data_IF_606809442547
#
_entry.id   IF_606809442547
#
_cell.length_a   1.000
_cell.length_b   1.000
_cell.length_c   1.000
_cell.angle_alpha   90.00
_cell.angle_beta   90.00
_cell.angle_gamma   90.00
#
_symmetry.space_group_name_H-M   'P 1'
#
loop_
_entity.id
_entity.type
_entity.pdbx_description
1 polymer ?
#
# COMPACT_ATOMS: atom_id res chain seq x y z
N UNK A 1 9.53 -28.75 -15.94
CA UNK A 1 9.24 -28.64 -14.19
C UNK A 1 10.55 -27.89 -13.64
N UNK A 2 11.53 -28.07 -13.75
CA UNK A 2 12.86 -27.36 -12.65
C UNK A 2 12.59 -25.69 -12.70
N UNK A 3 12.46 -24.97 -13.93
CA UNK A 3 12.30 -23.97 -14.51
C UNK A 3 11.03 -23.36 -13.29
N UNK A 4 9.77 -23.79 -13.14
CA UNK A 4 8.91 -22.81 -12.26
C UNK A 4 9.01 -22.81 -11.06
N UNK A 5 9.82 -23.30 -10.22
CA UNK A 5 10.06 -22.97 -8.64
C UNK A 5 11.50 -21.86 -8.44
N UNK A 6 12.04 -21.65 -9.34
CA UNK A 6 13.03 -20.65 -9.31
C UNK A 6 13.38 -20.49 -7.74
N UNK A 7 14.31 -21.82 -7.50
CA UNK A 7 15.23 -21.81 -6.41
C UNK A 7 14.85 -21.19 -4.95
N UNK A 8 13.28 -21.35 -4.75
CA UNK A 8 13.21 -20.81 -3.07
C UNK A 8 12.01 -22.41 -2.52
N UNK A 9 12.82 -23.11 -2.10
CA UNK A 9 11.95 -24.07 -1.28
C UNK A 9 11.09 -23.66 0.43
N UNK A 10 10.84 -22.75 0.84
CA UNK A 10 10.37 -23.12 2.12
C UNK A 10 8.82 -23.27 2.67
N UNK A 11 8.22 -23.19 1.65
CA UNK A 11 6.41 -23.25 1.50
C UNK A 11 5.60 -24.55 0.73
N UNK A 12 6.14 -24.81 -0.07
CA UNK A 12 5.72 -25.93 -1.19
C UNK A 12 5.72 -27.45 -0.16
N UNK A 13 7.35 -27.36 0.47
CA UNK A 13 7.52 -28.80 1.08
C UNK A 13 6.94 -28.95 2.01
N UNK A 14 6.36 -27.83 3.43
CA UNK A 14 5.42 -27.74 4.49
C UNK A 14 4.70 -28.60 3.96
N UNK A 15 3.52 -27.49 3.01
CA UNK A 15 2.29 -27.99 2.69
C UNK A 15 2.37 -29.55 2.03
N UNK A 16 3.03 -29.77 1.23
CA UNK A 16 2.79 -31.39 1.00
C UNK A 16 3.14 -32.01 2.15
N UNK A 17 4.29 -31.84 3.27
CA UNK A 17 4.67 -32.64 3.88
C UNK A 17 3.29 -32.85 5.34
N UNK A 18 2.49 -31.68 5.46
CA UNK A 18 1.56 -31.79 6.49
C UNK A 18 0.17 -32.39 5.46
N UNK A 19 0.25 -32.90 4.42
CA UNK A 19 -0.61 -33.58 4.05
C UNK A 19 -2.16 -33.16 3.76
N UNK A 20 -1.87 -31.16 3.85
CA UNK A 20 -3.28 -30.59 3.40
C UNK A 20 -3.34 -30.10 2.30
N UNK A 21 -2.99 -30.93 0.85
CA UNK A 21 -3.22 -30.32 -0.47
C UNK A 21 -4.13 -31.69 -0.76
N UNK A 22 -5.42 -31.35 -1.13
CA UNK A 22 -6.61 -32.40 -0.71
C UNK A 22 -6.99 -31.70 -2.54
N UNK A 23 -6.81 -31.05 -3.38
CA UNK A 23 -7.39 -31.23 -4.65
C UNK A 23 -5.80 -30.24 -5.66
N UNK A 24 -6.40 -29.72 -6.86
CA UNK A 24 -5.55 -28.83 -7.67
C UNK A 24 -4.66 -28.19 -7.25
N UNK A 25 -3.35 -27.79 -6.78
CA UNK A 25 -2.56 -26.81 -5.97
C UNK A 25 -2.82 -25.37 -6.49
N UNK A 26 -2.97 -25.05 -7.65
CA UNK A 26 -3.98 -23.75 -7.98
C UNK A 26 -4.76 -23.14 -7.11
N UNK A 27 -5.86 -24.17 -6.89
CA UNK A 27 -7.00 -23.87 -6.24
C UNK A 27 -7.23 -23.41 -4.97
N UNK A 28 -6.28 -24.33 -4.11
CA UNK A 28 -5.84 -24.03 -2.79
C UNK A 28 -5.30 -23.27 -2.58
N UNK A 29 -3.89 -23.03 -3.22
CA UNK A 29 -3.17 -21.75 -3.36
C UNK A 29 -4.26 -20.41 -3.51
N UNK A 30 -4.91 -20.13 -4.68
CA UNK A 30 -5.43 -19.41 -4.38
C UNK A 30 -7.03 -18.71 -3.58
N UNK A 31 -7.37 -19.54 -2.93
CA UNK A 31 -8.10 -19.75 -1.48
C UNK A 31 -7.01 -19.37 -0.36
N UNK A 32 -6.39 -19.27 0.32
CA UNK A 32 -5.29 -18.93 0.52
C UNK A 32 -4.75 -18.00 0.68
N UNK A 33 -4.67 -17.25 -0.25
CA UNK A 33 -4.05 -16.04 -0.82
C UNK A 33 -5.44 -15.20 -0.66
N UNK A 34 -6.53 -15.79 -0.88
CA UNK A 34 -7.28 -15.02 -0.39
C UNK A 34 -7.64 -14.63 0.66
N UNK A 35 -7.86 -15.56 1.43
CA UNK A 35 -8.02 -15.55 3.16
C UNK A 35 -6.97 -14.63 4.03
N UNK A 36 -5.60 -14.42 3.68
CA UNK A 36 -4.65 -13.44 3.64
C UNK A 36 -5.23 -11.62 3.12
N UNK A 37 -5.97 -11.73 2.40
CA UNK A 37 -6.14 -10.30 2.16
C UNK A 37 -7.22 -10.09 2.71
N UNK A 38 -7.48 -8.21 3.20
CA UNK A 38 -8.50 -7.89 4.15
C UNK A 38 -10.19 -8.02 3.24
N UNK A 39 -11.40 -8.66 3.40
CA UNK A 39 -12.25 -8.49 2.91
C UNK A 39 -12.77 -7.23 2.74
N UNK A 40 -13.35 -7.27 1.34
CA UNK A 40 -13.39 -6.39 0.29
C UNK A 40 -12.53 -5.47 -0.36
N UNK A 41 -10.57 -5.86 -0.01
CA UNK A 41 -9.43 -5.53 -0.74
C UNK A 41 -9.11 -7.07 -1.66
N UNK A 42 -9.71 -7.48 -1.75
CA UNK A 42 -9.40 -8.96 -2.82
C UNK A 42 -8.69 -8.38 -4.12
N UNK A 43 -10.27 -7.78 -4.72
CA UNK A 43 -10.20 -7.01 -6.26
C UNK A 43 -8.89 -6.12 -6.32
N UNK A 44 -8.46 -5.42 -5.45
CA UNK A 44 -7.51 -4.25 -5.53
C UNK A 44 -6.08 -5.35 -5.07
N UNK A 45 -5.87 -5.96 -4.42
CA UNK A 45 -4.60 -7.10 -4.39
C UNK A 45 -4.55 -7.66 -5.93
N UNK A 46 -5.65 -8.30 -6.75
CA UNK A 46 -5.74 -8.38 -7.34
C UNK A 46 -5.41 -7.53 -8.68
N UNK A 47 -5.36 -6.48 -8.84
CA UNK A 47 -5.05 -4.94 -9.21
C UNK A 47 -3.69 -5.28 -9.11
N UNK A 48 -3.36 -5.23 -7.75
CA UNK A 48 -1.25 -4.64 -7.92
C UNK A 48 -1.12 -6.15 -8.66
N UNK A 49 -1.56 -7.37 -8.44
CA UNK A 49 -0.89 -8.27 -8.66
C UNK A 49 -0.70 -8.29 -10.26
N UNK A 50 -1.64 -7.58 -11.11
CA UNK A 50 -1.89 -7.54 -12.92
C UNK A 50 -0.83 -6.28 -13.10
N UNK A 51 -1.04 -5.35 -12.49
CA UNK A 51 -0.34 -4.46 -12.44
C UNK A 51 1.16 -4.23 -12.80
N UNK A 52 2.05 -5.56 -11.94
CA UNK A 52 3.31 -5.80 -12.05
C UNK A 52 4.04 -4.96 -11.01
N UNK A 53 5.29 -5.28 -10.41
CA UNK A 53 6.09 -5.07 -9.36
C UNK A 53 7.18 -4.47 -10.05
N UNK A 54 7.90 -3.21 -9.24
CA UNK A 54 6.83 -2.39 -8.19
C UNK A 54 5.83 -1.36 -8.65
N UNK A 55 4.87 -1.44 -8.05
CA UNK A 55 3.33 -0.74 -8.25
C UNK A 55 3.46 0.15 -7.63
N UNK A 56 3.32 1.58 -8.50
CA UNK A 56 3.01 2.83 -8.18
C UNK A 56 1.29 3.06 -7.57
N UNK A 57 1.67 3.81 -6.02
CA UNK A 57 0.48 3.61 -5.23
C UNK A 57 -0.96 4.35 -5.75
N UNK A 58 -0.50 5.55 -6.50
CA UNK A 58 -1.69 6.40 -7.01
C UNK A 58 -2.29 4.84 -8.39
N UNK A 59 -1.62 4.70 -9.03
CA UNK A 59 -1.76 3.56 -10.10
C UNK A 59 -2.73 2.59 -9.40
N UNK A 60 -2.45 2.22 -8.30
CA UNK A 60 -2.70 1.19 -7.65
C UNK A 60 -4.64 1.79 -6.92
N UNK A 61 -4.45 3.11 -6.15
CA UNK A 61 -5.54 3.70 -5.96
C UNK A 61 -6.73 3.48 -6.87
N UNK A 62 -6.88 4.01 -8.05
CA UNK A 62 -7.72 3.87 -8.79
C UNK A 62 -8.72 2.71 -9.54
N UNK A 63 -7.72 1.59 -8.81
CA UNK A 63 -8.60 0.16 -8.46
C UNK A 63 -9.57 0.23 -7.04
N UNK A 64 -9.26 1.08 -6.37
CA UNK A 64 -9.93 0.83 -4.89
C UNK A 64 -11.52 1.59 -5.22
N UNK A 65 -12.39 0.79 -4.57
CA UNK A 65 -13.90 1.13 -4.28
C UNK A 65 -13.84 2.41 -4.08
N UNK A 66 -15.02 3.07 -4.90
CA UNK A 66 -15.47 4.73 -4.40
C UNK A 66 -15.37 4.62 -3.29
N UNK A 67 -15.27 6.03 -2.36
CA UNK A 67 -15.76 5.93 -1.14
C UNK A 67 -17.11 6.25 -0.91
N UNK A 68 -17.64 5.34 -0.38
CA UNK A 68 -19.28 5.76 -0.15
C UNK A 68 -19.41 5.56 1.70
N UNK A 69 -20.68 6.21 2.37
CA UNK A 69 -20.91 5.69 3.79
C UNK A 69 -20.16 4.10 4.43
N UNK A 70 -19.23 4.36 5.08
CA UNK A 70 -18.18 3.67 5.65
C UNK A 70 -17.22 2.70 4.79
N UNK A 71 -17.08 3.05 3.89
CA UNK A 71 -16.09 2.43 2.77
C UNK A 71 -14.50 3.45 2.93
N UNK A 72 -13.22 2.96 3.12
CA UNK A 72 -12.02 3.70 3.42
C UNK A 72 -11.51 4.59 1.59
N UNK A 73 -11.10 6.10 1.98
CA UNK A 73 -10.46 6.29 1.07
C UNK A 73 -9.97 6.01 0.08
N UNK A 74 -9.66 5.64 -1.62
CA UNK A 74 -8.56 4.74 -1.98
C UNK A 74 -7.37 4.77 -1.46
N UNK A 75 -6.93 6.26 -1.26
CA UNK A 75 -5.58 5.58 -0.18
C UNK A 75 -5.83 4.81 0.72
N UNK A 76 -6.35 5.19 1.52
CA UNK A 76 -6.99 4.17 2.50
C UNK A 76 -7.00 2.92 2.55
N UNK A 77 -7.56 2.35 0.87
CA UNK A 77 -7.94 0.98 0.67
C UNK A 77 -6.36 0.75 0.45
N UNK A 78 -4.94 0.91 0.09
CA UNK A 78 -4.24 0.78 -0.12
C UNK A 78 -3.15 0.59 0.93
N UNK A 79 -3.45 1.94 1.88
CA UNK A 79 -3.15 1.65 3.37
C UNK A 79 -3.48 0.64 4.12
N UNK A 80 -4.28 -0.40 4.13
CA UNK A 80 -5.11 -1.01 4.88
C UNK A 80 -4.19 -2.19 4.06
N UNK A 81 -3.93 -2.45 2.73
CA UNK A 81 -3.14 -3.68 2.18
C UNK A 81 -1.92 -3.67 3.07
N UNK A 82 -0.77 -2.85 3.22
CA UNK A 82 0.36 -2.25 3.65
C UNK A 82 0.33 -2.67 4.79
N UNK A 83 -0.74 -1.94 5.89
CA UNK A 83 -0.84 -2.59 7.10
C UNK A 83 -0.85 -4.08 7.61
N UNK A 84 -1.54 -4.45 6.80
CA UNK A 84 -2.11 -6.18 6.69
C UNK A 84 -1.06 -6.79 6.11
N UNK A 85 0.07 -6.08 5.89
CA UNK A 85 1.18 -7.02 5.23
C UNK A 85 1.26 -7.97 3.79
N UNK A 86 -0.10 -7.60 3.08
CA UNK A 86 -0.20 -7.77 1.94
C UNK A 86 1.32 -7.04 0.78
N UNK A 87 1.32 -5.92 1.17
CA UNK A 87 2.01 -5.41 0.19
C UNK A 87 2.57 -4.39 1.12
N UNK A 88 3.90 -4.14 0.64
CA UNK A 88 5.12 -3.36 1.61
C UNK A 88 5.48 -2.14 0.59
N UNK A 89 6.23 -0.92 0.89
CA UNK A 89 6.74 -0.32 0.50
C UNK A 89 8.56 -0.95 0.07
N UNK A 90 9.01 -0.66 -1.29
CA UNK A 90 10.14 -0.74 -1.77
C UNK A 90 11.09 0.80 -1.54
N UNK A 91 12.37 1.11 -1.13
CA UNK A 91 13.21 2.22 -1.73
C UNK A 91 13.08 2.76 -2.39
N UNK A 92 12.40 2.39 -3.26
CA UNK A 92 12.08 3.52 -4.79
C UNK A 92 10.28 4.20 -4.73
N UNK A 93 10.31 3.71 -3.74
CA UNK A 93 8.80 4.58 -3.05
C UNK A 93 7.68 3.89 -3.58
N UNK A 94 8.07 2.70 -4.59
CA UNK A 94 7.00 1.58 -5.28
C UNK A 94 6.32 0.36 -4.11
N UNK A 95 5.35 0.02 -4.44
CA UNK A 95 4.44 -0.82 -3.68
C UNK A 95 4.88 -2.47 -3.83
N UNK A 96 5.20 -3.63 -3.23
CA UNK A 96 5.61 -4.85 -3.87
C UNK A 96 4.81 -5.69 -2.50
N UNK A 97 4.47 -7.14 -3.45
CA UNK A 97 4.06 -8.27 -2.58
C UNK A 97 5.14 -8.57 -1.33
N UNK A 98 4.35 -8.89 -0.23
CA UNK A 98 5.48 -9.23 0.77
C UNK A 98 6.19 -10.63 0.22
N UNK A 99 5.24 -11.30 -0.09
CA UNK A 99 4.96 -13.25 -0.47
C UNK A 99 4.75 -13.19 -2.17
N UNK A 100 5.94 -13.21 -3.34
CA UNK A 100 6.09 -13.41 -4.64
C UNK A 100 4.53 -14.24 -5.02
N UNK A 101 4.72 -15.12 -4.26
CA UNK A 101 3.75 -16.47 -4.54
C UNK A 101 1.97 -15.89 -4.68
N UNK A 102 1.74 -14.88 -3.57
CA UNK A 102 0.72 -14.48 -3.51
C UNK A 102 0.37 -13.50 -4.53
N UNK A 103 1.17 -12.65 -5.40
CA UNK A 103 0.67 -12.25 -6.37
C UNK A 103 0.46 -13.07 -7.35
N UNK A 104 1.11 -14.32 -7.72
CA UNK A 104 1.12 -14.89 -8.67
C UNK A 104 -0.19 -15.61 -8.85
N UNK A 105 -0.91 -15.95 -7.54
CA UNK A 105 -2.16 -16.74 -7.09
C UNK A 105 -3.44 -15.90 -7.11
N UNK A 106 -2.91 -14.36 -6.97
CA UNK A 106 -3.96 -13.58 -7.00
C UNK A 106 -4.34 -13.20 -8.58
N UNK A 107 -3.29 -13.01 -8.85
CA UNK A 107 -3.12 -12.46 -10.67
C UNK A 107 -3.88 -13.65 -11.63
N UNK A 108 -3.79 -15.08 -11.04
CA UNK A 108 -4.64 -15.99 -11.55
C UNK A 108 -6.00 -16.15 -11.68
N UNK A 109 -6.14 -15.41 -10.18
CA UNK A 109 -7.48 -15.52 -9.89
C UNK A 109 -8.49 -14.40 -10.17
N UNK A 110 -8.01 -13.38 -10.86
CA UNK A 110 -8.48 -12.03 -11.27
C UNK A 110 -9.52 -12.67 -12.33
N UNK A 111 -10.94 -11.85 -12.42
CA UNK A 111 -11.97 -11.47 -13.18
C UNK A 111 -10.98 -11.13 -14.57
N UNK A 112 -11.96 -11.59 -15.62
CA UNK A 112 -11.34 -11.22 -17.26
C UNK A 112 -11.50 -9.14 -17.12
N UNK A 113 -12.95 -8.63 -16.50
CA UNK A 113 -13.22 -7.72 -16.68
C UNK A 113 -12.11 -6.53 -16.32
N UNK A 114 -11.65 -7.03 -15.18
CA UNK A 114 -10.36 -6.39 -14.44
C UNK A 114 -9.13 -6.92 -15.06
N UNK A 115 -8.91 -7.98 -15.71
CA UNK A 115 -7.43 -7.94 -16.34
C UNK A 115 -7.76 -6.55 -17.37
N UNK A 116 -8.98 -6.71 -17.92
CA UNK A 116 -9.49 -5.56 -19.42
C UNK A 116 -8.96 -4.08 -18.73
N UNK A 117 -9.45 -3.76 -17.90
CA UNK A 117 -9.44 -2.23 -17.11
C UNK A 117 -8.06 -2.50 -16.58
N UNK A 118 -7.03 -3.38 -16.14
CA UNK A 118 -5.80 -2.83 -15.73
C UNK A 118 -4.58 -2.69 -16.90
N UNK A 119 -5.21 -3.65 -18.37
CA UNK A 119 -4.76 -3.39 -19.73
C UNK A 119 -5.11 -2.04 -20.25
N UNK A 120 -6.38 -1.62 -20.01
CA UNK A 120 -6.68 -0.51 -20.91
C UNK A 120 -5.87 1.10 -19.84
N UNK A 121 -5.96 0.69 -18.54
CA UNK A 121 -5.14 2.01 -17.46
C UNK A 121 -3.38 1.34 -17.67
N UNK A 122 -2.76 0.57 -18.74
CA UNK A 122 -1.69 0.58 -18.85
C UNK A 122 -1.23 1.01 -20.04
N UNK A 123 -2.54 0.91 -20.92
CA UNK A 123 -2.20 1.46 -22.52
C UNK A 123 -2.43 3.66 -22.32
N UNK A 124 -3.27 3.83 -21.46
CA UNK A 124 -3.36 5.33 -21.45
C UNK A 124 -1.96 5.48 -20.42
N UNK A 125 -1.84 4.65 -19.34
CA UNK A 125 -0.21 5.56 -18.95
C UNK A 125 0.90 5.77 -20.06
N UNK A 126 1.24 4.53 -21.41
CA UNK A 126 2.14 4.51 -22.30
C UNK A 126 1.70 5.43 -23.41
N UNK A 127 0.50 6.53 -23.30
CA UNK A 127 0.33 7.25 -24.39
C UNK A 127 0.25 9.29 -23.80
N UNK A 128 1.15 8.81 -23.05
CA UNK A 128 1.79 10.04 -22.52
C UNK A 128 0.84 11.31 -21.93
N UNK A 129 -0.07 10.76 -21.46
CA UNK A 129 -1.19 11.24 -20.53
C UNK A 129 -0.13 11.03 -19.05
N UNK A 130 0.52 11.91 -18.62
CA UNK A 130 1.09 11.45 -17.54
C UNK A 130 0.10 11.38 -16.17
N UNK A 131 0.10 10.30 -15.71
CA UNK A 131 -0.72 10.12 -14.61
C UNK A 131 -0.66 11.18 -13.57
N UNK A 132 -1.42 11.73 -13.16
CA UNK A 132 -1.80 13.24 -12.66
C UNK A 132 -1.30 12.47 -11.03
N UNK A 133 0.32 12.47 -11.36
CA UNK A 133 1.08 12.83 -9.93
C UNK A 133 0.34 13.24 -8.76
N UNK A 134 -0.36 12.17 -7.71
CA UNK A 134 -1.27 12.47 -6.92
C UNK A 134 -1.17 14.39 -6.56
N UNK A 135 -2.17 15.07 -7.34
CA UNK A 135 -1.66 16.21 -6.94
C UNK A 135 -2.41 16.64 -6.04
N UNK A 136 -3.66 16.24 -5.64
CA UNK A 136 -3.95 16.57 -4.10
C UNK A 136 -2.83 16.57 -2.67
N UNK A 137 -2.37 15.02 -2.85
CA UNK A 137 -1.56 14.82 -1.85
C UNK A 137 -0.52 15.64 -1.94
N UNK A 138 -0.06 15.82 -3.05
CA UNK A 138 1.29 17.12 -3.60
C UNK A 138 1.06 18.14 -2.93
N UNK A 139 -0.26 19.10 -2.91
CA UNK A 139 -0.67 20.32 -2.29
C UNK A 139 -0.99 20.34 -1.14
N UNK A 140 -1.48 18.51 -0.15
CA UNK A 140 -1.28 18.38 0.72
C UNK A 140 -0.30 18.82 1.72
N UNK A 141 0.72 18.00 1.13
CA UNK A 141 1.82 17.97 1.42
C UNK A 141 2.31 19.71 1.49
N UNK A 142 2.34 20.12 0.44
CA UNK A 142 3.02 21.35 0.13
C UNK A 142 2.11 22.83 1.02
N UNK A 143 0.88 22.01 1.71
CA UNK A 143 0.04 22.83 2.80
C UNK A 143 0.83 22.82 4.34
N UNK A 144 1.57 22.08 4.24
CA UNK A 144 2.19 21.62 5.51
C UNK A 144 2.96 22.68 5.68
N UNK A 145 3.26 23.04 7.25
CA UNK A 145 4.30 23.78 7.75
C UNK A 145 5.96 23.29 7.64
N UNK A 146 6.52 24.11 7.93
CA UNK A 146 7.84 23.54 7.96
C UNK A 146 8.20 22.42 9.37
N UNK A 147 7.55 22.94 10.70
CA UNK A 147 6.83 22.35 11.84
C UNK A 147 6.49 20.88 11.87
N UNK A 148 4.75 21.37 10.66
CA UNK A 148 4.23 20.22 10.55
C UNK A 148 4.90 18.75 9.55
N UNK A 149 5.76 19.23 9.17
CA UNK A 149 6.42 18.41 8.13
C UNK A 149 7.60 17.15 8.99
N UNK A 150 7.69 18.12 9.92
CA UNK A 150 8.89 17.71 11.11
C UNK A 150 8.26 16.63 12.15
N UNK A 151 6.75 16.97 12.52
CA UNK A 151 6.26 16.17 12.85
C UNK A 151 5.81 14.56 12.28
N UNK A 152 5.18 14.85 10.71
CA UNK A 152 4.67 14.12 10.25
C UNK A 152 6.32 12.71 9.80
N UNK A 153 7.40 13.45 9.45
CA UNK A 153 8.47 12.46 9.91
C UNK A 153 8.74 11.77 10.94
N UNK A 154 8.52 12.47 12.18
CA UNK A 154 8.87 11.93 13.32
C UNK A 154 7.74 10.70 13.66
N UNK A 155 6.31 11.30 13.06
CA UNK A 155 5.13 9.80 13.00
C UNK A 155 5.83 8.98 12.26
N UNK A 156 6.40 9.00 10.80
CA UNK A 156 6.55 7.68 10.33
C UNK A 156 8.28 7.14 11.20
N UNK A 157 8.36 7.53 12.03
CA UNK A 157 9.81 6.76 12.71
C UNK A 157 9.24 5.89 13.43
N UNK A 158 7.97 6.39 13.92
CA UNK A 158 7.02 5.66 15.34
C UNK A 158 6.67 6.21 16.12
N UNK A 159 7.67 7.50 16.60
CA UNK A 159 7.52 8.25 17.63
C UNK A 159 6.06 8.68 18.46
N UNK A 160 6.12 7.98 19.97
CA UNK A 160 4.90 8.33 20.32
C UNK A 160 4.93 10.08 20.52
N UNK A 161 3.73 10.68 21.42
CA UNK A 161 3.71 12.11 21.29
C UNK A 161 4.75 12.84 22.86
N UNK A 162 5.40 11.84 23.54
CA UNK A 162 6.29 12.14 24.36
C UNK A 162 7.76 12.80 23.74
N UNK A 163 8.09 11.35 23.00
CA UNK A 163 9.18 11.48 21.61
C UNK A 163 9.41 12.30 21.35
N UNK A 164 8.20 12.68 20.53
CA UNK A 164 8.30 13.67 19.49
C UNK A 164 8.39 15.42 20.42
N UNK A 165 7.61 15.55 21.20
CA UNK A 165 7.56 16.50 22.03
C UNK A 165 9.19 16.69 22.77
N UNK A 166 10.12 15.79 22.72
CA UNK A 166 11.69 15.55 23.29
C UNK A 166 12.07 16.29 22.02
N UNK A 167 11.92 15.46 21.23
CA UNK A 167 12.98 15.59 19.50
C UNK A 167 12.50 17.34 18.98
N UNK A 168 11.53 17.56 19.95
CA UNK A 168 11.07 18.86 18.99
C UNK A 168 11.32 19.88 19.97
N UNK A 169 11.30 20.09 21.12
CA UNK A 169 11.58 20.99 22.65
C UNK A 169 10.25 21.36 22.73
N UNK A 170 9.15 20.68 23.15
CA UNK A 170 8.26 21.53 23.53
C UNK A 170 7.13 20.53 24.26
N UNK A 171 6.44 21.49 24.55
CA UNK A 171 5.45 20.13 25.67
C UNK A 171 4.26 18.98 24.86
N UNK A 172 4.03 17.91 25.50
CA UNK A 172 2.86 17.36 25.05
C UNK A 172 1.70 17.20 24.87
N UNK A 173 1.56 18.08 25.29
CA UNK A 173 0.01 19.08 25.22
C UNK A 173 0.43 19.57 23.55
N UNK A 174 1.63 20.56 23.15
CA UNK A 174 1.43 21.02 21.99
C UNK A 174 1.64 19.82 20.84
N UNK A 175 2.61 19.10 21.02
CA UNK A 175 2.90 17.98 20.45
C UNK A 175 1.77 17.44 19.45
N UNK A 176 0.76 16.84 20.97
CA UNK A 176 -0.65 16.47 20.52
C UNK A 176 -1.16 17.39 20.20
N UNK A 177 -1.13 18.89 19.75
CA UNK A 177 -2.00 19.50 19.02
C UNK A 177 -1.62 19.89 17.54
N UNK A 178 -0.35 19.73 17.35
CA UNK A 178 0.38 19.23 16.46
C UNK A 178 0.26 18.05 15.07
N UNK A 179 0.29 17.03 16.01
CA UNK A 179 -0.60 15.58 15.76
C UNK A 179 -1.38 15.88 15.10
N UNK A 180 -2.71 16.80 15.68
CA UNK A 180 -3.78 16.58 15.15
C UNK A 180 -3.94 17.10 14.09
N UNK A 181 -3.70 18.67 14.38
CA UNK A 181 -3.48 19.38 12.95
C UNK A 181 -2.74 18.39 11.14
N UNK A 182 -2.14 18.12 11.92
CA UNK A 182 -1.52 17.24 10.83
C UNK A 182 -2.41 16.54 10.61
N UNK A 183 -3.10 15.84 11.03
CA UNK A 183 -3.78 14.42 10.80
C UNK A 183 -4.97 15.02 9.92
N UNK A 184 -5.45 15.77 10.32
CA UNK A 184 -6.74 17.20 9.62
C UNK A 184 -5.84 17.73 8.23
N UNK A 185 -4.70 17.68 7.78
CA UNK A 185 -4.06 18.26 7.04
C UNK A 185 -3.85 17.78 6.09
N UNK A 186 -3.38 16.12 6.25
CA UNK A 186 -3.15 15.33 5.52
C UNK A 186 -4.09 15.05 4.92
N UNK A 187 -4.89 14.78 5.78
CA UNK A 187 -6.43 13.69 5.26
C UNK A 187 -6.48 12.18 6.03
N UNK A 188 -5.45 12.15 7.31
CA UNK A 188 -4.92 10.92 7.87
C UNK A 188 -5.86 10.99 8.81
N UNK A 189 -6.89 9.36 8.90
CA UNK A 189 -7.81 9.43 10.28
C UNK A 189 -7.32 8.64 11.13
N UNK A 190 -5.75 8.50 10.91
CA UNK A 190 -4.95 7.93 12.22
C UNK A 190 -3.51 8.50 11.73
N UNK A 191 -2.28 8.06 13.56
CA UNK A 191 -1.32 8.41 13.16
C UNK A 191 -0.21 7.26 12.49
N UNK A 192 -1.04 6.13 11.94
CA UNK A 192 -1.08 5.15 11.19
C UNK A 192 -0.75 5.59 9.24
N UNK A 193 -1.64 6.10 9.32
CA UNK A 193 -1.85 6.53 8.12
C UNK A 193 -1.19 7.74 7.40
N UNK A 194 -1.12 8.66 8.63
CA UNK A 194 -0.05 10.31 8.74
C UNK A 194 1.55 9.53 8.67
N UNK A 195 1.74 8.63 9.17
CA UNK A 195 3.40 8.08 8.90
C UNK A 195 3.20 6.89 7.47
N UNK A 196 2.19 6.88 6.69
CA UNK A 196 2.25 6.10 5.42
C UNK A 196 2.13 7.36 4.46
N UNK A 197 1.61 8.39 4.60
CA UNK A 197 1.80 9.79 4.07
C UNK A 197 3.03 10.36 4.32
N UNK A 198 3.83 10.58 5.19
CA UNK A 198 4.98 10.61 5.19
C UNK A 198 6.09 9.88 4.14
N UNK A 199 5.81 8.41 4.68
CA UNK A 199 7.09 7.90 3.59
C UNK A 199 6.46 8.07 1.99
N UNK A 200 5.66 7.95 1.96
CA UNK A 200 4.75 8.27 0.17
C UNK A 200 5.74 9.93 -0.51
N UNK A 201 5.53 11.00 0.44
CA UNK A 201 5.74 12.38 0.02
C UNK A 201 7.29 13.11 0.66
N UNK A 202 7.57 12.49 1.79
CA UNK A 202 8.53 13.27 2.15
C UNK A 202 9.53 12.79 1.21
N UNK A 203 9.98 11.56 0.65
CA UNK A 203 10.89 11.50 -0.81
C UNK A 203 10.84 12.24 -1.43
N UNK A 204 9.77 12.91 -1.92
CA UNK A 204 9.53 14.56 -2.94
C UNK A 204 10.22 15.66 -2.40
N UNK A 205 10.79 15.59 -0.99
CA UNK A 205 11.46 17.21 -0.14
C UNK A 205 12.71 16.48 -0.92
N UNK A 206 13.04 15.78 -0.60
CA UNK A 206 14.79 14.86 -0.95
C UNK A 206 15.32 15.15 -2.27
N UNK A 207 14.14 15.44 -3.34
CA UNK A 207 14.87 15.72 -4.90
C UNK A 207 15.09 17.29 -5.13
N UNK A 208 14.97 17.98 -4.44
CA UNK A 208 15.17 19.45 -4.50
C UNK A 208 17.00 19.54 -4.54
#
# INVERSE_FOLDING_TARGET
>A
MWRRTGGNPSWLTELVAAGELTGPPGDQLVALATDRVPAGLVRLAQAAALLGEPVEPAALARFAPPADDGRPAPDAAVDRLVSSGVLRFDAGGGLRFEQPILAESLAAAALPSLRSAVGAARSNAVSGSAWPADSDATRRWASLTARERDVVRLLADGMTNRQLARALDISVRTATVHVSNVLRKTGAASRTEAALFALRHGVLDARG
#
